data_IF_445823156468
#
_entry.id   IF_445823156468
#
_cell.length_a   1.000
_cell.length_b   1.000
_cell.length_c   1.000
_cell.angle_alpha   90.00
_cell.angle_beta   90.00
_cell.angle_gamma   90.00
#
_symmetry.space_group_name_H-M   'P 1'
#
loop_
_entity.id
_entity.type
_entity.pdbx_description
1 polymer ?
#
# COMPACT_ATOMS: atom_id res chain seq x y z
N UNK A 1 -14.12 0.32 -38.60
CA UNK A 1 -13.66 -0.83 -37.76
C UNK A 1 -13.40 0.46 -36.64
N UNK A 2 -14.63 0.45 -35.13
CA UNK A 2 -13.54 1.28 -33.86
C UNK A 2 -12.20 0.67 -33.82
N UNK A 3 -11.46 1.36 -33.50
CA UNK A 3 -10.27 1.45 -32.73
C UNK A 3 -10.66 1.27 -31.79
N UNK A 4 -10.74 0.24 -30.57
CA UNK A 4 -10.59 -0.05 -29.40
C UNK A 4 -9.42 0.48 -28.84
N UNK A 5 -9.34 1.60 -28.49
CA UNK A 5 -8.28 2.80 -27.35
C UNK A 5 -8.34 1.70 -26.16
N UNK A 6 -7.68 0.65 -26.09
CA UNK A 6 -7.44 0.03 -24.91
C UNK A 6 -6.31 1.00 -24.11
N UNK A 7 -6.75 2.15 -23.81
CA UNK A 7 -6.16 2.89 -22.73
C UNK A 7 -6.54 2.37 -21.46
N UNK A 8 -5.66 1.22 -21.08
CA UNK A 8 -5.98 1.06 -19.40
C UNK A 8 -5.38 2.31 -18.83
N UNK A 9 -6.47 2.70 -18.21
CA UNK A 9 -6.27 3.77 -17.47
C UNK A 9 -5.73 2.87 -16.05
N UNK A 10 -4.76 2.64 -15.70
CA UNK A 10 -4.26 2.26 -14.58
C UNK A 10 -3.74 3.61 -13.88
N UNK A 11 -4.39 4.03 -13.41
CA UNK A 11 -3.70 5.59 -12.77
C UNK A 11 -3.03 5.09 -12.04
N UNK A 12 -1.56 5.59 -11.37
CA UNK A 12 -0.96 5.64 -10.30
C UNK A 12 -1.61 6.70 -9.32
N UNK A 13 -2.41 7.41 -9.54
CA UNK A 13 -2.88 8.17 -8.81
C UNK A 13 -4.19 8.20 -7.54
N UNK A 14 -3.64 7.32 -6.88
CA UNK A 14 -4.51 7.35 -5.55
C UNK A 14 -4.95 8.89 -4.88
N UNK A 15 -4.16 9.87 -5.08
CA UNK A 15 -4.55 10.91 -4.79
C UNK A 15 -5.26 12.02 -5.60
N UNK A 16 -6.31 12.52 -5.27
CA UNK A 16 -7.01 13.38 -6.70
C UNK A 16 -6.51 14.37 -7.19
N UNK A 17 -6.03 15.31 -5.89
CA UNK A 17 -5.56 16.51 -5.88
C UNK A 17 -5.02 16.65 -4.33
N UNK A 18 -3.92 17.52 -4.40
CA UNK A 18 -3.70 18.36 -3.23
C UNK A 18 -2.92 19.84 -3.56
N UNK A 19 -3.01 20.52 -2.84
CA UNK A 19 -2.16 21.64 -2.67
C UNK A 19 -1.14 21.64 -1.93
N UNK A 20 -0.79 20.80 -0.84
CA UNK A 20 0.02 20.62 -0.14
C UNK A 20 1.34 19.23 -0.24
N UNK A 21 2.49 19.31 -0.65
CA UNK A 21 3.68 18.37 0.12
C UNK A 21 3.38 17.43 0.48
N UNK A 22 3.09 16.29 0.61
CA UNK A 22 3.26 15.02 2.00
C UNK A 22 4.00 14.46 1.99
N UNK A 23 4.50 14.50 3.92
CA UNK A 23 5.36 13.95 3.64
C UNK A 23 5.28 12.94 4.68
N UNK A 24 5.45 11.94 4.56
CA UNK A 24 5.09 10.31 5.70
C UNK A 24 6.49 9.16 5.81
N UNK A 25 6.57 9.77 7.80
CA UNK A 25 7.64 9.09 8.39
C UNK A 25 6.91 7.89 9.41
N UNK A 26 6.89 6.20 8.12
CA UNK A 26 6.81 5.57 9.17
C UNK A 26 7.91 5.20 10.58
N UNK A 27 7.29 4.41 11.93
CA UNK A 27 7.52 4.02 12.53
C UNK A 27 7.97 2.31 12.85
N UNK A 28 8.20 1.73 12.21
CA UNK A 28 8.07 0.07 11.91
C UNK A 28 8.77 -0.37 13.60
N UNK A 29 7.54 -1.01 14.11
CA UNK A 29 7.84 -2.60 15.41
C UNK A 29 8.48 -3.86 14.84
N UNK A 30 7.63 -4.50 14.17
CA UNK A 30 8.26 -5.35 13.69
C UNK A 30 7.39 -6.13 12.48
N UNK A 31 7.71 -7.06 11.92
CA UNK A 31 6.88 -7.63 10.79
C UNK A 31 7.22 -6.93 9.00
N UNK A 32 6.15 -7.52 8.74
CA UNK A 32 6.63 -7.43 6.94
C UNK A 32 6.47 -5.43 6.74
N UNK A 33 7.81 -4.27 6.64
CA UNK A 33 7.91 -3.53 7.26
C UNK A 33 7.61 -2.38 5.95
N UNK A 34 7.80 -2.95 4.98
CA UNK A 34 7.32 -2.37 4.04
C UNK A 34 5.92 -2.00 2.98
N UNK A 35 5.36 -3.34 3.56
CA UNK A 35 3.70 -3.31 3.64
C UNK A 35 3.37 -3.07 4.33
N UNK A 36 3.50 -3.60 5.80
CA UNK A 36 2.64 -2.22 7.00
C UNK A 36 3.07 -0.55 6.73
N UNK A 37 4.06 -0.15 6.37
CA UNK A 37 4.17 1.06 6.00
C UNK A 37 3.51 1.55 4.40
N UNK A 38 2.80 0.63 4.01
CA UNK A 38 1.72 1.13 2.87
C UNK A 38 0.70 1.48 3.39
N UNK A 39 0.21 0.23 4.27
CA UNK A 39 -1.49 0.24 4.94
C UNK A 39 -1.26 1.80 6.41
N UNK A 40 -0.09 1.99 6.50
CA UNK A 40 -0.14 2.91 7.48
C UNK A 40 -0.16 4.40 6.76
N UNK A 41 0.39 4.94 5.48
CA UNK A 41 0.30 5.81 4.85
C UNK A 41 -1.06 5.96 4.09
N UNK A 42 -1.54 4.96 3.76
CA UNK A 42 -2.87 5.04 3.23
C UNK A 42 -3.86 5.68 5.05
N UNK A 43 -3.71 5.06 5.72
CA UNK A 43 -4.70 5.44 6.80
C UNK A 43 -4.70 7.11 7.54
N UNK A 44 -2.70 7.47 7.59
CA UNK A 44 -2.66 8.51 7.52
C UNK A 44 -2.83 9.45 6.60
N UNK A 45 -3.12 9.13 5.56
CA UNK A 45 -3.49 9.95 4.44
C UNK A 45 -5.32 10.08 4.82
N UNK A 46 -5.96 9.09 5.08
CA UNK A 46 -7.26 9.50 5.13
C UNK A 46 -7.84 10.16 6.71
N UNK A 47 -6.56 10.44 7.68
CA UNK A 47 -6.94 11.26 8.97
C UNK A 47 -6.56 12.44 8.40
N UNK A 48 -5.67 12.64 7.65
CA UNK A 48 -5.31 13.83 7.31
C UNK A 48 -5.91 14.82 6.38
N UNK A 49 -7.12 14.01 6.05
CA UNK A 49 -7.78 14.72 5.00
C UNK A 49 -7.34 14.53 3.41
N UNK A 50 -6.19 13.78 3.40
CA UNK A 50 -6.02 13.56 1.75
C UNK A 50 -6.69 13.11 1.01
N UNK A 51 -7.39 13.58 0.15
CA UNK A 51 -8.34 13.19 -1.05
C UNK A 51 -7.82 11.61 -1.79
N UNK A 52 -8.48 10.59 -1.19
CA UNK A 52 -7.92 9.33 -1.61
C UNK A 52 -8.46 8.60 -2.69
N UNK A 53 -8.71 8.20 -3.37
CA UNK A 53 -9.39 7.55 -4.27
C UNK A 53 -9.93 5.95 -4.41
N UNK A 54 -9.38 5.49 -3.92
CA UNK A 54 -9.12 3.91 -3.90
C UNK A 54 -8.27 3.82 -2.16
N UNK A 55 -8.87 2.55 -1.95
CA UNK A 55 -8.19 2.03 -0.44
C UNK A 55 -7.37 1.17 -1.06
N UNK A 56 -5.49 1.46 -0.48
CA UNK A 56 -4.31 0.29 -0.93
C UNK A 56 -4.51 0.33 -0.14
N UNK A 57 -3.91 -1.65 0.20
CA UNK A 57 -3.03 -2.03 1.35
C UNK A 57 -2.04 -3.29 -0.14
N UNK A 58 -1.23 -3.67 1.40
CA UNK A 58 0.06 -4.56 0.68
C UNK A 58 0.23 -5.74 1.83
N UNK A 59 0.49 -6.97 1.15
CA UNK A 59 1.16 -8.00 1.65
C UNK A 59 2.57 -8.78 1.32
N UNK A 60 2.74 -9.24 2.36
CA UNK A 60 4.01 -10.06 1.60
C UNK A 60 3.89 -11.31 1.85
N UNK A 61 4.11 -12.64 0.46
CA UNK A 61 3.86 -13.52 0.86
C UNK A 61 5.08 -14.66 0.46
N UNK A 62 5.31 -15.68 1.03
CA UNK A 62 6.96 -16.68 0.90
C UNK A 62 6.39 -17.76 0.31
N UNK A 63 7.40 -18.21 0.03
CA UNK A 63 7.39 -19.26 -0.67
C UNK A 63 8.90 -20.63 0.46
N UNK A 64 8.25 -21.73 0.71
CA UNK A 64 8.98 -23.06 0.93
C UNK A 64 8.98 -23.88 0.04
N UNK A 65 9.83 -24.56 -0.55
CA UNK A 65 10.41 -25.51 -1.36
C UNK A 65 11.11 -26.56 -0.62
N UNK A 66 10.56 -27.40 -0.58
CA UNK A 66 11.49 -28.79 -0.28
C UNK A 66 12.57 -29.02 -0.32
N UNK A 67 13.96 -29.42 -0.23
CA UNK A 67 15.47 -30.00 -0.29
C UNK A 67 15.22 -30.45 -1.94
N UNK A 68 14.42 -31.18 -2.48
CA UNK A 68 14.13 -32.42 -3.37
C UNK A 68 14.06 -31.47 -4.84
N UNK A 69 14.06 -30.26 -4.82
CA UNK A 69 13.63 -29.56 -6.02
C UNK A 69 12.02 -29.94 -6.83
N UNK A 70 11.24 -30.82 -6.58
CA UNK A 70 9.79 -30.99 -6.84
C UNK A 70 8.83 -30.34 -6.77
N UNK A 71 7.80 -29.99 -7.53
CA UNK A 71 6.68 -28.39 -7.23
C UNK A 71 5.61 -29.50 -6.35
N UNK A 72 6.02 -30.75 -6.11
CA UNK A 72 5.02 -31.52 -5.08
C UNK A 72 5.13 -30.95 -3.69
N UNK A 73 6.21 -30.31 -3.17
CA UNK A 73 6.01 -29.90 -1.79
C UNK A 73 6.18 -28.44 -1.66
N UNK A 74 6.10 -27.35 -2.45
CA UNK A 74 5.62 -26.01 -2.39
C UNK A 74 4.78 -25.77 -1.65
N UNK A 75 5.07 -25.25 -0.28
CA UNK A 75 3.85 -23.77 0.46
C UNK A 75 4.20 -22.69 0.11
N UNK A 76 2.87 -22.09 0.23
CA UNK A 76 2.78 -20.88 0.14
C UNK A 76 2.47 -20.03 1.66
N UNK A 77 3.08 -19.07 1.90
CA UNK A 77 2.89 -18.23 3.01
C UNK A 77 2.31 -17.15 2.83
N UNK A 78 1.35 -16.76 3.69
CA UNK A 78 0.81 -15.63 3.51
C UNK A 78 0.99 -14.64 4.54
N UNK A 79 1.14 -13.54 4.56
CA UNK A 79 1.61 -12.60 5.55
C UNK A 79 3.11 -12.80 6.45
N UNK A 80 3.86 -13.18 5.17
CA UNK A 80 4.97 -13.69 6.36
C UNK A 80 5.76 -12.79 7.23
N UNK A 81 5.95 -13.44 8.30
CA UNK A 81 7.38 -13.16 9.34
C UNK A 81 8.66 -13.16 8.98
N UNK A 82 9.26 -12.26 9.66
CA UNK A 82 10.84 -11.86 9.60
C UNK A 82 11.56 -13.62 9.49
N UNK A 83 11.05 -14.72 10.21
CA UNK A 83 11.97 -15.41 10.37
C UNK A 83 11.13 -16.52 9.30
N UNK A 84 10.15 -16.41 8.49
CA UNK A 84 9.39 -16.92 7.72
C UNK A 84 10.00 -16.96 6.22
N UNK A 85 10.24 -15.66 6.21
CA UNK A 85 11.00 -14.87 5.10
C UNK A 85 12.50 -15.53 5.10
N UNK A 86 13.19 -15.30 6.32
CA UNK A 86 14.45 -15.77 6.43
C UNK A 86 14.88 -17.52 6.35
N UNK A 87 13.61 -18.22 6.21
CA UNK A 87 13.65 -19.97 6.21
C UNK A 87 13.73 -19.88 4.82
N UNK A 88 12.45 -18.97 4.37
CA UNK A 88 11.79 -19.00 2.75
C UNK A 88 12.89 -18.80 1.81
N UNK A 89 12.36 -19.12 0.76
CA UNK A 89 13.17 -19.29 -0.80
C UNK A 89 12.46 -17.89 -1.86
N UNK A 90 11.34 -17.29 -1.55
CA UNK A 90 10.90 -16.22 -2.32
C UNK A 90 10.48 -15.01 -0.66
N UNK A 91 10.49 -13.76 -0.97
CA UNK A 91 9.70 -12.96 -0.74
C UNK A 91 9.16 -11.99 -1.48
N UNK A 92 8.00 -12.43 -1.84
CA UNK A 92 6.82 -11.29 -2.90
C UNK A 92 5.79 -10.90 -2.07
N UNK A 93 6.51 -9.24 -2.29
CA UNK A 93 5.79 -8.17 -1.81
C UNK A 93 4.61 -8.31 -2.85
N UNK A 94 3.71 -7.80 -2.98
CA UNK A 94 2.24 -6.91 -3.78
C UNK A 94 1.76 -5.60 -3.10
N UNK A 95 1.06 -4.89 -3.13
CA UNK A 95 0.62 -3.63 -2.81
C UNK A 95 -0.15 -3.30 -3.64
N UNK A 96 -1.65 -2.67 -4.01
CA UNK A 96 -2.55 -2.86 -4.44
C UNK A 96 -4.02 -2.20 -3.92
N UNK A 97 -5.11 -1.63 -5.28
CA UNK A 97 -6.29 -1.34 -4.36
C UNK A 97 -6.92 -3.08 -5.24
N UNK A 98 -8.71 -2.55 -4.57
CA UNK A 98 -9.23 -3.31 -5.35
C UNK A 98 -9.13 -3.42 -7.08
N UNK A 99 -9.35 -2.27 -8.02
CA UNK A 99 -9.32 -1.81 -9.15
C UNK A 99 -8.02 -2.48 -9.63
N UNK A 100 -6.80 -3.10 -9.23
CA UNK A 100 -6.07 -3.75 -9.12
C UNK A 100 -4.52 -3.58 -8.74
N UNK A 101 -3.24 -4.11 -9.01
CA UNK A 101 -1.70 -3.87 -8.27
C UNK A 101 -1.35 -2.35 -8.39
N UNK A 102 -0.79 -2.22 -7.88
CA UNK A 102 0.10 -1.04 -7.93
C UNK A 102 2.16 -0.74 -7.81
N UNK A 103 2.38 -1.67 -7.49
CA UNK A 103 3.70 -2.01 -7.01
C UNK A 103 3.64 -3.77 -6.77
N UNK A 104 4.59 -4.03 -7.51
CA UNK A 104 5.45 -5.50 -7.31
C UNK A 104 6.82 -5.34 -7.05
N UNK A 105 7.18 -6.28 -5.62
CA UNK A 105 8.50 -6.50 -5.33
C UNK A 105 8.89 -8.55 -5.33
N UNK A 106 9.31 -9.02 -6.14
CA UNK A 106 9.82 -10.24 -6.08
C UNK A 106 11.01 -10.10 -5.68
N UNK A 107 11.75 -10.51 -4.33
CA UNK A 107 12.84 -11.22 -4.06
C UNK A 107 13.14 -12.65 -3.82
N UNK A 108 13.92 -13.04 -4.88
CA UNK A 108 14.03 -14.66 -4.44
C UNK A 108 15.74 -14.81 -4.07
N UNK A 109 15.87 -15.66 -3.00
CA UNK A 109 16.96 -16.10 -2.27
C UNK A 109 17.57 -17.44 -3.06
N UNK A 110 17.22 -17.48 -3.85
CA UNK A 110 17.44 -19.05 -4.49
C UNK A 110 17.69 -18.16 -6.06
N UNK A 111 19.14 -19.15 -6.35
CA UNK A 111 19.73 -18.43 -7.66
C UNK A 111 18.86 -19.10 -9.13
N UNK A 112 17.63 -20.11 -9.19
CA UNK A 112 17.38 -20.55 -10.48
C UNK A 112 16.27 -21.18 -9.84
N UNK A 113 14.91 -20.66 -9.94
CA UNK A 113 13.30 -20.82 -9.89
C UNK A 113 12.66 -21.26 -11.05
N UNK A 114 13.63 -22.57 -11.67
CA UNK A 114 13.21 -23.14 -12.93
C UNK A 114 11.94 -23.47 -12.53
N UNK A 115 10.98 -24.33 -11.09
CA UNK A 115 10.39 -24.95 -11.26
C UNK A 115 8.92 -24.17 -10.83
N UNK A 116 9.34 -22.84 -9.99
CA UNK A 116 8.32 -21.74 -9.33
C UNK A 116 8.15 -20.74 -9.93
N UNK A 117 7.62 -20.60 -11.03
CA UNK A 117 7.08 -19.11 -11.25
C UNK A 117 5.76 -18.80 -11.12
N UNK A 118 5.63 -17.65 -9.77
CA UNK A 118 4.64 -17.40 -9.39
C UNK A 118 3.39 -17.22 -10.45
N UNK A 119 2.75 -18.55 -10.14
CA UNK A 119 1.12 -18.69 -10.93
C UNK A 119 0.59 -17.80 -10.83
N UNK A 120 -0.66 -17.60 -12.06
CA UNK A 120 -2.04 -16.77 -11.45
C UNK A 120 -2.61 -16.86 -9.88
N UNK A 121 -2.78 -18.26 -9.67
CA UNK A 121 -3.27 -18.44 -8.19
C UNK A 121 -2.25 -17.62 -7.17
N UNK A 122 -0.75 -17.90 -7.26
CA UNK A 122 -0.26 -17.18 -6.19
C UNK A 122 -0.52 -15.04 -6.36
N UNK A 123 -0.74 -15.10 -7.14
CA UNK A 123 -1.15 -13.14 -7.51
C UNK A 123 -2.55 -13.57 -6.63
N UNK A 124 -3.33 -14.36 -7.50
CA UNK A 124 -4.76 -14.47 -6.80
C UNK A 124 -4.96 -14.25 -5.35
N UNK A 125 -4.27 -15.48 -4.77
CA UNK A 125 -4.14 -15.48 -3.38
C UNK A 125 -3.98 -14.12 -2.48
N UNK A 126 -2.43 -13.25 -3.41
CA UNK A 126 -1.95 -12.21 -2.57
C UNK A 126 -3.42 -11.00 -3.05
N UNK A 127 -3.77 -10.76 -4.25
CA UNK A 127 -5.06 -10.16 -4.38
C UNK A 127 -6.11 -10.30 -3.34
N UNK A 128 -6.45 -11.65 -2.84
CA UNK A 128 -7.81 -11.79 -2.21
C UNK A 128 -7.56 -11.46 -0.70
N UNK A 129 -5.84 -11.64 -0.54
CA UNK A 129 -5.13 -10.82 1.26
C UNK A 129 -5.50 -9.76 1.33
N UNK A 130 -4.67 -8.75 0.00
CA UNK A 130 -4.60 -7.29 0.23
C UNK A 130 -5.73 -6.73 0.45
N UNK A 131 -7.01 -7.24 -0.22
CA UNK A 131 -8.21 -7.04 -0.48
C UNK A 131 -9.23 -7.11 1.05
N UNK A 132 -8.71 -8.25 1.88
CA UNK A 132 -9.23 -8.37 3.37
C UNK A 132 -8.67 -7.50 3.83
N UNK A 133 -7.10 -6.98 4.22
CA UNK A 133 -6.72 -6.12 4.40
C UNK A 133 -7.62 -4.59 4.46
N UNK A 134 -7.50 -4.20 3.37
CA UNK A 134 -8.25 -3.11 3.14
C UNK A 134 -9.37 -3.15 3.44
N UNK A 135 -10.38 -4.18 3.57
CA UNK A 135 -11.60 -4.22 4.51
C UNK A 135 -11.63 -3.70 5.53
N UNK A 136 -10.44 -4.61 6.11
CA UNK A 136 -10.66 -4.25 7.78
C UNK A 136 -9.59 -2.85 8.15
N UNK A 137 -9.26 -1.66 7.21
CA UNK A 137 -9.17 -0.51 7.27
C UNK A 137 -11.08 0.05 7.60
N UNK A 138 -11.51 -0.60 6.87
CA UNK A 138 -13.04 0.13 6.76
C UNK A 138 -13.70 0.30 7.77
N UNK A 139 -13.43 -0.66 9.00
CA UNK A 139 -14.14 -0.26 10.20
C UNK A 139 -13.24 0.37 10.86
N UNK A 140 -11.74 1.44 10.79
CA UNK A 140 -11.22 2.26 11.15
C UNK A 140 -11.55 3.88 10.63
N UNK A 141 -11.53 3.82 9.29
CA UNK A 141 -12.01 4.63 8.45
C UNK A 141 -12.29 4.39 7.09
N UNK A 142 -13.96 4.90 7.25
CA UNK A 142 -14.69 4.17 6.37
C UNK A 142 -14.82 5.67 5.03
N UNK A 143 -14.11 6.52 5.31
CA UNK A 143 -13.84 7.97 4.40
C UNK A 143 -12.83 9.14 4.74
N UNK A 144 -12.25 9.15 3.42
CA UNK A 144 -10.77 10.24 4.39
C UNK A 144 -11.60 11.80 5.30
N UNK A 145 -11.15 11.76 5.81
CA UNK A 145 -11.93 13.61 6.38
C UNK A 145 -11.96 14.81 5.27
N UNK A 146 -13.26 15.41 6.05
CA UNK A 146 -13.67 16.02 4.76
C UNK A 146 -12.84 17.26 4.41
N UNK A 147 -11.98 17.90 5.29
CA UNK A 147 -10.87 18.96 5.72
C UNK A 147 -9.24 18.24 5.49
N UNK A 148 -8.38 18.86 4.48
CA UNK A 148 -7.22 18.67 4.80
C UNK A 148 -6.38 19.68 5.69
N UNK A 149 -5.76 19.42 6.82
CA UNK A 149 -4.97 20.25 7.90
C UNK A 149 -6.10 20.28 8.62
N UNK A 150 -5.05 20.73 9.85
CA UNK A 150 -5.50 20.86 11.14
C UNK A 150 -6.06 22.26 11.53
N UNK A 151 -6.56 22.59 12.16
CA UNK A 151 -7.26 24.34 12.34
C UNK A 151 -6.24 25.03 12.74
N UNK A 152 -5.33 25.18 12.84
CA UNK A 152 -3.94 25.39 13.34
C UNK A 152 -3.04 25.72 12.10
N UNK A 153 -3.34 25.35 11.14
CA UNK A 153 -2.84 25.70 9.51
C UNK A 153 -3.28 27.26 9.00
N UNK A 154 -4.05 27.54 9.39
CA UNK A 154 -4.92 28.92 8.96
C UNK A 154 -4.75 29.69 9.97
N UNK A 155 -4.36 30.65 9.99
CA UNK A 155 -4.18 32.15 10.87
C UNK A 155 -5.00 33.33 10.18
N UNK A 156 -6.15 33.86 11.44
CA UNK A 156 -6.93 34.56 10.48
C UNK A 156 -6.48 36.02 10.98
N UNK A 157 -6.27 36.61 9.72
CA UNK A 157 -5.94 38.46 9.52
C UNK A 157 -7.54 39.05 9.86
N UNK A 158 -7.76 40.52 10.29
CA UNK A 158 -8.77 41.76 10.47
C UNK A 158 -8.67 42.39 9.07
N UNK A 159 -8.98 42.19 8.50
CA UNK A 159 -9.21 43.20 7.30
C UNK A 159 -8.98 44.80 6.69
N UNK A 160 -8.98 45.52 8.58
CA UNK A 160 -8.80 46.30 8.81
C UNK A 160 -7.14 46.40 9.70
N UNK A 161 -6.60 45.31 9.72
CA UNK A 161 -5.43 44.93 10.70
C UNK A 161 -3.88 46.10 10.30
N UNK A 162 -3.23 46.47 10.93
CA UNK A 162 -2.32 47.31 11.13
C UNK A 162 -1.16 46.48 10.35
N UNK A 163 -0.38 47.13 9.14
CA UNK A 163 0.68 46.07 8.42
C UNK A 163 1.95 46.07 9.51
N UNK A 164 2.20 44.35 9.60
CA UNK A 164 3.13 44.22 10.55
C UNK A 164 2.96 43.54 12.25
N UNK A 165 1.09 43.59 12.18
CA UNK A 165 0.47 43.10 13.38
C UNK A 165 0.39 41.45 13.30
N UNK A 166 0.94 40.76 14.05
CA UNK A 166 1.16 39.22 13.81
C UNK A 166 -0.43 38.78 13.67
N UNK A 167 -0.21 37.44 13.55
CA UNK A 167 -1.52 36.71 12.71
C UNK A 167 -2.06 35.72 14.30
N UNK A 168 -3.13 35.69 14.56
CA UNK A 168 -4.06 35.04 15.77
C UNK A 168 -4.39 33.33 15.21
N UNK A 169 -4.36 32.48 15.72
CA UNK A 169 -4.33 31.52 15.37
C UNK A 169 -6.26 31.19 16.05
#
# INVERSE_FOLDING_TARGET
MRHVLNTVYHAPYIIYHTPYTIHHTPYILSGSSSMASVCSVYMSMCDAGVPVTERVGGVAMGLIVDEGGDDDGALILTDILGLEDALGTMDLKVAGSEGGVTAIQLDSKVGYVHTYTPTPTHIHIHTHTYIHITHIYTYTYTYTRRVMASPYHCCRTHYNKPRGVGCTY
#
